data_IF_878875268153
#
_entry.id   IF_878875268153
#
_cell.length_a   1.000
_cell.length_b   1.000
_cell.length_c   1.000
_cell.angle_alpha   90.00
_cell.angle_beta   90.00
_cell.angle_gamma   90.00
#
_symmetry.space_group_name_H-M   'P 1'
#
loop_
_entity.id
_entity.type
_entity.pdbx_description
1 polymer ?
#
# COMPACT_ATOMS: atom_id res chain seq x y z
N UNK A 1 -24.30 35.69 35.12
CA UNK A 1 -23.20 34.46 35.16
C UNK A 1 -23.64 33.26 34.33
N UNK A 2 -24.98 33.02 34.16
CA UNK A 2 -25.96 31.87 33.78
C UNK A 2 -25.70 32.33 31.87
N UNK A 3 -26.00 33.37 31.36
CA UNK A 3 -26.29 33.61 30.14
C UNK A 3 -24.84 33.40 29.34
N UNK A 4 -23.57 33.80 30.56
CA UNK A 4 -22.11 33.86 29.34
C UNK A 4 -22.17 32.26 29.18
N UNK A 5 -22.00 31.53 30.02
CA UNK A 5 -21.67 29.69 29.70
C UNK A 5 -22.84 29.61 29.10
N UNK A 6 -23.81 29.99 28.52
CA UNK A 6 -24.23 29.39 27.03
C UNK A 6 -24.05 29.64 25.89
N UNK A 7 -23.31 31.11 25.90
CA UNK A 7 -22.72 31.70 24.44
C UNK A 7 -21.55 31.12 24.29
N UNK A 8 -20.86 30.74 25.25
CA UNK A 8 -19.58 29.52 25.35
C UNK A 8 -19.67 27.95 24.48
N UNK A 9 -20.80 27.81 25.22
CA UNK A 9 -21.03 26.50 24.92
C UNK A 9 -21.78 26.27 23.29
N UNK A 10 -22.01 27.66 22.63
CA UNK A 10 -22.68 27.32 21.46
C UNK A 10 -21.68 27.95 20.17
N UNK A 11 -20.04 28.40 20.64
CA UNK A 11 -18.71 28.34 19.63
C UNK A 11 -18.77 27.14 19.93
N UNK A 12 -18.38 26.04 20.24
CA UNK A 12 -17.68 24.85 20.11
C UNK A 12 -18.44 23.98 19.18
N UNK A 13 -19.51 24.35 18.55
CA UNK A 13 -19.83 23.73 17.39
C UNK A 13 -18.39 23.98 16.61
N UNK A 14 -17.72 22.81 16.63
CA UNK A 14 -16.74 22.14 15.96
C UNK A 14 -17.31 22.23 14.41
N UNK A 15 -16.89 22.83 13.38
CA UNK A 15 -16.84 22.95 12.40
C UNK A 15 -16.22 21.86 11.92
N UNK A 16 -16.71 20.72 12.10
CA UNK A 16 -15.81 19.07 11.14
C UNK A 16 -15.93 19.68 10.03
N UNK A 17 -14.91 19.53 9.38
CA UNK A 17 -14.35 20.06 8.00
C UNK A 17 -15.81 19.18 7.57
N UNK A 18 -15.98 19.84 6.26
CA UNK A 18 -17.00 19.62 5.58
C UNK A 18 -16.44 18.72 4.76
N UNK A 19 -16.93 17.19 4.55
CA UNK A 19 -15.83 15.99 4.09
C UNK A 19 -16.09 16.27 2.83
N UNK A 20 -14.79 16.99 1.88
CA UNK A 20 -14.73 17.40 0.62
C UNK A 20 -15.43 16.41 -0.01
N UNK A 21 -16.58 16.57 -0.78
CA UNK A 21 -17.28 15.87 -1.42
C UNK A 21 -15.71 14.90 -2.68
N UNK A 22 -15.56 13.79 -2.90
CA UNK A 22 -14.54 13.54 -3.72
C UNK A 22 -15.05 13.27 -5.19
N UNK A 23 -14.60 14.85 -5.81
CA UNK A 23 -14.11 14.84 -7.20
C UNK A 23 -13.53 13.29 -8.29
N UNK A 24 -14.49 12.88 -8.91
CA UNK A 24 -14.10 12.29 -9.79
C UNK A 24 -14.79 12.64 -11.43
N UNK A 25 -13.68 13.07 -12.62
CA UNK A 25 -13.66 13.27 -13.57
C UNK A 25 -14.11 11.39 -14.22
N UNK A 26 -14.74 11.69 -15.40
CA UNK A 26 -15.30 10.81 -16.41
C UNK A 26 -14.81 11.29 -17.69
N UNK A 27 -14.33 10.67 -18.47
CA UNK A 27 -14.26 10.91 -19.91
C UNK A 27 -14.68 9.63 -20.65
N UNK A 28 -15.60 10.80 -21.02
CA UNK A 28 -16.42 9.43 -22.42
C UNK A 28 -16.21 9.96 -23.59
N UNK A 29 -16.17 8.66 -24.12
CA UNK A 29 -16.33 8.72 -25.82
C UNK A 29 -16.80 8.84 -26.52
N UNK A 30 -18.45 9.15 -26.35
CA UNK A 30 -19.44 9.40 -26.76
C UNK A 30 -20.57 9.78 -25.52
N UNK A 31 -21.18 10.66 -25.76
CA UNK A 31 -22.50 11.15 -25.04
C UNK A 31 -23.36 9.57 -24.69
N UNK A 32 -23.49 8.70 -25.52
CA UNK A 32 -24.37 7.93 -25.53
C UNK A 32 -23.86 6.61 -24.38
N UNK A 33 -22.70 6.48 -23.64
CA UNK A 33 -21.88 5.87 -22.99
C UNK A 33 -22.50 6.27 -21.79
N UNK A 34 -22.76 7.43 -21.03
CA UNK A 34 -23.65 7.93 -20.05
C UNK A 34 -24.80 7.60 -19.85
N UNK A 35 -25.82 6.90 -21.03
CA UNK A 35 -26.81 5.93 -20.71
C UNK A 35 -26.54 4.96 -20.89
N UNK A 36 -25.56 3.94 -21.68
CA UNK A 36 -25.73 2.92 -21.40
C UNK A 36 -24.78 2.15 -20.17
N UNK A 37 -24.10 3.08 -19.49
CA UNK A 37 -23.75 2.82 -18.23
C UNK A 37 -24.09 3.58 -17.16
N UNK A 38 -25.19 4.03 -17.42
CA UNK A 38 -26.05 4.86 -16.03
C UNK A 38 -25.64 4.28 -15.09
N UNK A 39 -26.22 2.87 -15.15
CA UNK A 39 -25.92 2.31 -13.07
C UNK A 39 -24.78 2.30 -12.74
N UNK A 40 -23.69 2.56 -13.30
CA UNK A 40 -22.36 2.19 -12.67
C UNK A 40 -22.12 3.44 -12.35
N UNK A 41 -22.49 4.78 -13.09
CA UNK A 41 -22.44 6.08 -12.65
C UNK A 41 -23.07 6.37 -11.44
N UNK A 42 -24.79 5.79 -11.61
CA UNK A 42 -25.16 6.27 -10.18
C UNK A 42 -24.52 5.11 -9.33
N UNK A 43 -24.71 4.12 -9.21
CA UNK A 43 -23.45 3.46 -8.07
C UNK A 43 -22.18 4.30 -7.65
N UNK A 44 -21.39 5.16 -8.17
CA UNK A 44 -20.60 5.89 -7.74
C UNK A 44 -21.28 7.04 -7.23
N UNK A 45 -22.25 8.00 -7.79
CA UNK A 45 -23.17 9.06 -7.34
C UNK A 45 -23.69 8.44 -5.72
N UNK A 46 -24.22 7.78 -5.36
CA UNK A 46 -24.36 7.15 -4.17
C UNK A 46 -23.67 6.86 -3.00
N UNK A 47 -22.44 6.61 -3.49
CA UNK A 47 -21.39 6.56 -2.66
C UNK A 47 -20.71 7.69 -2.56
N UNK A 48 -21.08 9.04 -3.11
CA UNK A 48 -21.21 10.50 -2.43
C UNK A 48 -20.07 10.91 -3.79
N UNK A 49 -19.47 10.39 -4.43
CA UNK A 49 -18.50 10.62 -5.70
C UNK A 49 -19.13 11.97 -6.05
N UNK A 50 -18.68 13.00 -6.86
CA UNK A 50 -18.84 14.15 -7.76
C UNK A 50 -18.37 13.78 -8.32
N UNK A 51 -19.60 13.45 -9.94
CA UNK A 51 -19.09 13.22 -11.51
C UNK A 51 -18.79 14.24 -12.16
N UNK A 52 -18.43 14.35 -12.81
CA UNK A 52 -18.11 15.42 -13.68
C UNK A 52 -17.49 15.05 -15.61
N UNK A 53 -18.68 14.73 -15.80
CA UNK A 53 -18.72 14.09 -17.03
C UNK A 53 -17.85 15.32 -18.19
N UNK A 54 -17.19 14.45 -18.85
CA UNK A 54 -16.23 14.87 -19.84
C UNK A 54 -16.41 14.82 -21.17
N UNK A 55 -16.74 14.69 -22.23
CA UNK A 55 -16.48 14.39 -23.68
C UNK A 55 -15.58 14.54 -24.97
N UNK A 56 -15.04 13.76 -25.50
CA UNK A 56 -14.35 13.86 -26.20
C UNK A 56 -13.92 15.09 -26.91
N UNK A 57 -15.18 15.97 -27.60
CA UNK A 57 -14.55 17.50 -27.55
C UNK A 57 -14.21 18.47 -26.44
N UNK A 58 -14.87 18.24 -25.38
CA UNK A 58 -14.29 19.19 -24.26
C UNK A 58 -13.41 18.61 -23.61
N UNK A 59 -12.71 17.14 -24.04
CA UNK A 59 -11.59 16.93 -23.35
C UNK A 59 -10.31 18.17 -23.40
N UNK A 60 -10.72 19.16 -24.17
CA UNK A 60 -9.09 19.97 -24.87
C UNK A 60 -9.29 21.31 -23.46
N UNK A 61 -10.24 21.21 -23.16
CA UNK A 61 -9.93 22.22 -21.77
C UNK A 61 -9.89 21.03 -20.66
N UNK A 62 -9.83 19.79 -20.35
CA UNK A 62 -8.98 19.41 -19.42
C UNK A 62 -8.44 19.39 -18.77
N UNK A 63 -7.67 20.20 -17.01
CA UNK A 63 -6.54 20.31 -16.54
C UNK A 63 -6.66 19.24 -15.32
N UNK A 64 -6.11 18.61 -15.23
CA UNK A 64 -6.02 17.48 -14.25
C UNK A 64 -5.27 18.17 -13.04
N UNK A 65 -4.51 19.45 -13.36
CA UNK A 65 -3.72 20.08 -12.25
C UNK A 65 -3.99 21.23 -12.57
N UNK A 66 -4.34 22.22 -11.25
CA UNK A 66 -4.18 23.61 -11.58
C UNK A 66 -3.11 24.07 -10.16
N UNK A 67 -2.36 24.58 -11.18
CA UNK A 67 -0.83 25.51 -9.86
C UNK A 67 -0.89 24.55 -8.72
N UNK A 68 -0.43 22.77 -8.88
CA UNK A 68 0.22 22.27 -8.45
C UNK A 68 -0.64 21.17 -7.53
N UNK A 69 -1.66 21.70 -7.39
CA UNK A 69 -2.73 20.66 -6.72
C UNK A 69 -3.61 20.23 -7.77
N UNK A 70 -3.95 18.78 -7.60
CA UNK A 70 -5.07 18.06 -8.32
C UNK A 70 -6.48 19.05 -8.18
N UNK A 71 -7.08 18.53 -9.49
CA UNK A 71 -8.19 19.02 -9.76
C UNK A 71 -9.28 17.79 -9.24
N UNK A 72 -9.04 16.76 -9.69
CA UNK A 72 -9.69 15.48 -9.22
C UNK A 72 -9.01 14.66 -8.84
N UNK A 73 -9.43 13.90 -7.69
CA UNK A 73 -9.47 12.85 -6.71
C UNK A 73 -9.32 11.52 -7.58
N UNK A 74 -10.32 11.73 -8.14
CA UNK A 74 -10.21 10.27 -9.45
C UNK A 74 -10.60 10.23 -10.66
N UNK A 75 -9.65 9.29 -11.43
CA UNK A 75 -10.25 9.96 -12.88
C UNK A 75 -10.57 8.51 -14.01
N UNK A 76 -11.60 8.18 -14.15
CA UNK A 76 -12.66 7.24 -14.96
C UNK A 76 -12.25 7.36 -16.39
N UNK A 77 -11.69 6.71 -17.45
CA UNK A 77 -11.39 6.73 -18.18
C UNK A 77 -12.00 5.58 -19.27
N UNK A 78 -13.33 6.04 -19.69
CA UNK A 78 -14.17 4.98 -21.05
C UNK A 78 -14.41 5.77 -22.48
N UNK A 79 -12.85 5.89 -22.90
CA UNK A 79 -12.69 6.75 -23.84
C UNK A 79 -11.87 5.47 -25.22
N UNK A 80 -12.19 4.10 -25.32
CA UNK A 80 -10.90 3.12 -26.12
C UNK A 80 -10.91 3.02 -27.13
N UNK A 81 -11.55 3.92 -28.20
CA UNK A 81 -11.24 3.99 -29.30
C UNK A 81 -10.45 5.38 -29.59
N UNK A 82 -10.96 6.72 -29.31
CA UNK A 82 -11.00 8.17 -29.61
C UNK A 82 -9.49 8.09 -28.58
N UNK A 83 -8.92 9.42 -29.06
CA UNK A 83 -8.23 9.76 -28.54
C UNK A 83 -8.62 10.71 -27.31
N UNK A 84 -7.75 10.68 -26.32
CA UNK A 84 -8.30 11.57 -25.09
C UNK A 84 -8.27 13.06 -24.95
N UNK A 85 -8.51 13.75 -25.93
CA UNK A 85 -8.13 14.74 -26.50
C UNK A 85 -7.16 15.51 -26.18
N UNK A 86 -6.90 16.25 -25.18
CA UNK A 86 -5.72 17.39 -25.01
C UNK A 86 -4.59 16.22 -24.01
N UNK A 87 -5.58 15.50 -22.96
CA UNK A 87 -4.72 14.62 -22.16
C UNK A 87 -3.60 13.40 -22.79
N UNK A 88 -2.46 13.77 -22.48
CA UNK A 88 -0.98 12.92 -22.91
C UNK A 88 -0.79 11.98 -21.67
N UNK A 89 -0.11 10.68 -22.38
CA UNK A 89 0.76 9.52 -21.52
C UNK A 89 1.27 10.75 -20.45
N UNK A 90 1.90 11.38 -20.32
CA UNK A 90 2.79 12.27 -19.36
C UNK A 90 1.69 12.93 -18.20
N UNK A 91 0.95 13.53 -18.70
CA UNK A 91 0.07 14.18 -18.01
C UNK A 91 -0.99 12.89 -16.97
N UNK A 92 -1.14 11.64 -17.70
CA UNK A 92 -1.75 10.43 -16.50
C UNK A 92 -0.49 10.42 -16.02
N UNK A 93 0.18 9.96 -15.74
CA UNK A 93 1.57 9.50 -15.19
C UNK A 93 1.46 10.39 -14.19
N UNK A 94 1.85 11.70 -14.84
CA UNK A 94 1.70 12.44 -13.20
C UNK A 94 0.50 12.96 -12.38
N UNK A 95 -0.77 12.72 -13.23
CA UNK A 95 -1.58 12.45 -11.95
C UNK A 95 -1.68 11.12 -11.48
N UNK A 96 -0.71 10.40 -11.71
CA UNK A 96 -0.95 9.11 -10.46
C UNK A 96 0.13 9.51 -9.57
N UNK A 97 1.34 10.15 -10.28
CA UNK A 97 2.24 10.56 -9.29
C UNK A 97 2.07 11.21 -8.22
N UNK A 98 0.92 12.38 -7.84
CA UNK A 98 0.56 13.25 -7.28
C UNK A 98 -0.61 12.40 -6.86
N UNK A 99 -0.73 11.06 -6.55
CA UNK A 99 -1.82 10.49 -5.56
C UNK A 99 -2.80 10.62 -6.15
N UNK A 100 -3.32 10.58 -7.72
CA UNK A 100 -4.70 10.44 -8.12
C UNK A 100 -4.87 8.61 -8.02
N UNK A 101 -6.18 8.44 -8.22
CA UNK A 101 -6.32 7.25 -8.69
C UNK A 101 -7.10 7.04 -10.20
N UNK A 102 -6.97 6.12 -10.69
CA UNK A 102 -7.19 5.65 -12.00
C UNK A 102 -7.96 4.56 -12.19
N UNK A 103 -9.47 4.38 -13.46
CA UNK A 103 -9.90 3.38 -13.50
C UNK A 103 -10.04 3.47 -15.41
N UNK A 104 -9.25 2.79 -16.27
CA UNK A 104 -9.41 2.17 -17.76
C UNK A 104 -9.87 1.24 -18.22
N UNK A 105 -10.98 1.41 -19.10
CA UNK A 105 -11.58 0.56 -19.54
C UNK A 105 -11.56 0.54 -20.96
N UNK A 106 -11.19 -0.45 -21.69
CA UNK A 106 -10.36 -0.55 -22.98
C UNK A 106 -11.26 -1.33 -23.72
N UNK A 107 -10.92 -1.53 -25.11
CA UNK A 107 -11.41 -2.20 -25.63
C UNK A 107 -10.70 -2.42 -27.37
N UNK A 108 -11.30 -3.91 -27.93
CA UNK A 108 -10.17 -4.23 -28.87
C UNK A 108 -9.71 -3.25 -29.81
N UNK A 109 -10.04 -2.12 -29.76
CA UNK A 109 -9.49 -1.06 -30.70
C UNK A 109 -8.76 -0.21 -29.43
N UNK A 110 -8.04 -0.08 -28.89
CA UNK A 110 -7.58 0.57 -27.26
C UNK A 110 -6.64 1.21 -28.44
N UNK A 111 -6.30 2.78 -27.92
CA UNK A 111 -5.83 4.16 -28.66
C UNK A 111 -4.21 3.65 -27.89
N UNK A 112 -2.99 4.09 -29.06
CA UNK A 112 -1.52 4.00 -28.52
C UNK A 112 -1.47 4.70 -27.29
N UNK A 113 -2.09 5.76 -27.01
CA UNK A 113 -2.05 6.65 -25.52
C UNK A 113 -1.89 5.68 -24.39
N UNK A 114 -3.20 5.44 -24.17
CA UNK A 114 -3.48 4.30 -22.97
C UNK A 114 -2.77 2.94 -23.25
N UNK A 115 -2.85 2.78 -24.53
CA UNK A 115 -1.20 1.00 -24.44
C UNK A 115 -0.20 1.48 -23.49
N UNK A 116 0.68 2.88 -24.72
CA UNK A 116 1.68 3.35 -23.62
C UNK A 116 1.69 3.58 -21.89
N UNK A 117 0.16 4.38 -21.74
CA UNK A 117 0.47 4.35 -20.38
C UNK A 117 0.63 2.97 -19.79
N UNK A 118 -0.87 2.32 -19.67
CA UNK A 118 -0.60 1.17 -19.08
C UNK A 118 0.77 0.11 -19.31
N UNK A 119 1.62 0.64 -20.40
CA UNK A 119 3.27 -0.48 -20.17
C UNK A 119 3.95 0.29 -19.25
N UNK A 120 3.74 1.83 -19.45
CA UNK A 120 4.73 2.40 -17.83
C UNK A 120 4.30 1.72 -16.77
N UNK A 121 3.14 1.60 -16.59
CA UNK A 121 2.39 1.06 -15.04
C UNK A 121 2.37 -0.70 -14.64
N UNK A 122 3.36 -1.20 -16.22
CA UNK A 122 3.63 -2.82 -15.94
C UNK A 122 2.56 -3.76 -16.45
N UNK A 123 2.00 -3.01 -16.95
CA UNK A 123 0.85 -3.83 -17.50
C UNK A 123 0.52 -3.65 -18.88
N UNK A 124 0.17 -4.84 -19.99
CA UNK A 124 0.75 -4.84 -21.49
C UNK A 124 -0.58 -5.35 -21.75
N UNK A 125 -1.58 -4.50 -22.25
CA UNK A 125 -2.26 -5.15 -23.42
C UNK A 125 -2.14 -5.99 -24.88
N UNK A 126 -2.65 -6.86 -25.26
CA UNK A 126 -2.83 -7.95 -25.78
C UNK A 126 -3.06 -6.70 -27.42
N UNK A 127 -2.19 -7.65 -28.52
CA UNK A 127 -2.54 -7.28 -29.72
C UNK A 127 -3.10 -6.42 -30.02
N UNK A 128 -3.70 -5.24 -30.80
CA UNK A 128 -4.47 -4.58 -31.52
C UNK A 128 -5.65 -5.84 -32.05
N UNK A 129 -6.82 -5.52 -31.65
CA UNK A 129 -7.66 -6.41 -32.98
C UNK A 129 -7.55 -7.92 -32.31
N UNK A 130 -7.22 -8.14 -31.11
CA UNK A 130 -7.26 -9.51 -30.54
C UNK A 130 -8.48 -9.35 -29.68
N UNK A 131 -9.30 -10.23 -29.19
CA UNK A 131 -9.67 -10.61 -27.96
C UNK A 131 -9.52 -11.58 -27.34
N UNK A 132 -10.10 -12.12 -26.06
CA UNK A 132 -10.68 -13.61 -25.53
C UNK A 132 -11.20 -13.76 -25.87
N UNK A 133 -11.07 -15.40 -26.13
CA UNK A 133 -12.14 -16.21 -26.78
C UNK A 133 -11.92 -17.73 -25.98
N UNK A 134 -13.49 -18.30 -25.46
CA UNK A 134 -13.36 -19.29 -24.69
C UNK A 134 -14.60 -20.20 -25.11
N UNK A 135 -14.47 -21.34 -25.74
CA UNK A 135 -15.57 -22.14 -26.52
C UNK A 135 -16.08 -22.76 -25.19
N UNK A 136 -15.78 -23.38 -24.07
CA UNK A 136 -16.39 -23.85 -22.64
C UNK A 136 -16.99 -22.90 -22.01
N UNK A 137 -16.58 -21.94 -21.70
CA UNK A 137 -16.89 -20.95 -20.83
C UNK A 137 -17.93 -19.52 -21.76
N UNK A 138 -18.25 -19.82 -22.85
CA UNK A 138 -19.15 -18.88 -23.49
C UNK A 138 -20.53 -18.58 -23.16
N UNK A 139 -20.48 -16.90 -23.08
CA UNK A 139 -21.98 -17.02 -23.02
C UNK A 139 -23.09 -17.22 -24.42
N UNK A 140 -23.67 -17.79 -24.54
CA UNK A 140 -24.78 -17.72 -25.47
C UNK A 140 -25.24 -16.23 -25.83
N UNK A 141 -24.76 -15.49 -26.75
CA UNK A 141 -25.60 -14.04 -27.28
C UNK A 141 -25.42 -14.40 -28.51
N UNK A 142 -27.24 -13.86 -29.13
CA UNK A 142 -27.29 -14.23 -30.54
C UNK A 142 -26.57 -13.46 -31.49
N UNK A 143 -25.78 -12.58 -31.11
CA UNK A 143 -25.12 -11.45 -31.95
C UNK A 143 -23.67 -11.55 -31.54
N UNK A 144 -22.86 -12.63 -30.74
CA UNK A 144 -21.01 -12.94 -30.56
C UNK A 144 -21.27 -14.81 -31.50
N UNK A 145 -20.92 -14.81 -32.69
CA UNK A 145 -20.74 -15.51 -33.59
C UNK A 145 -19.57 -15.85 -33.21
N UNK A 146 -18.30 -15.38 -32.46
CA UNK A 146 -16.78 -16.13 -32.21
C UNK A 146 -16.63 -16.23 -30.96
N UNK A 147 -17.69 -16.49 -30.01
CA UNK A 147 -17.81 -16.87 -28.30
C UNK A 147 -16.43 -15.61 -27.59
N UNK A 148 -16.37 -14.61 -28.27
CA UNK A 148 -16.09 -13.64 -27.47
C UNK A 148 -16.53 -13.02 -25.76
N UNK A 149 -18.22 -13.62 -25.46
CA UNK A 149 -18.39 -13.23 -24.45
C UNK A 149 -18.13 -14.69 -23.47
N UNK A 150 -17.49 -14.16 -22.73
CA UNK A 150 -16.99 -15.22 -21.60
C UNK A 150 -17.27 -14.93 -19.88
N UNK A 151 -17.44 -16.15 -19.13
CA UNK A 151 -17.81 -15.84 -17.92
C UNK A 151 -16.79 -16.61 -17.31
N UNK A 152 -16.33 -15.41 -16.44
CA UNK A 152 -14.87 -15.34 -15.60
C UNK A 152 -15.34 -15.67 -14.32
N UNK A 153 -14.87 -16.85 -13.21
CA UNK A 153 -14.90 -16.60 -11.86
C UNK A 153 -13.65 -16.59 -11.32
N UNK A 154 -12.64 -16.73 -11.83
CA UNK A 154 -10.99 -16.63 -10.92
C UNK A 154 -10.66 -15.30 -10.47
N UNK A 155 -11.09 -14.95 -9.15
CA UNK A 155 -10.82 -13.64 -8.90
C UNK A 155 -9.19 -14.16 -7.86
N UNK A 156 -8.86 -12.64 -7.74
CA UNK A 156 -7.59 -12.81 -6.37
C UNK A 156 -8.48 -12.97 -5.00
N UNK A 157 -7.55 -13.94 -4.98
CA UNK A 157 -8.01 -13.95 -3.36
C UNK A 157 -7.51 -13.16 -2.19
N UNK A 158 -8.54 -11.98 -2.33
CA UNK A 158 -8.70 -10.98 -1.63
C UNK A 158 -9.70 -10.10 -1.59
N UNK A 159 -10.25 -10.16 -0.38
CA UNK A 159 -11.45 -9.71 -0.19
C UNK A 159 -11.55 -8.19 -0.33
N UNK A 160 -10.85 -7.57 0.63
CA UNK A 160 -10.51 -6.04 0.07
C UNK A 160 -10.45 -5.57 -1.34
N UNK A 161 -10.09 -6.30 -2.32
CA UNK A 161 -10.13 -6.21 -3.52
C UNK A 161 -11.16 -6.26 -4.26
N UNK A 162 -11.99 -7.65 -3.96
CA UNK A 162 -13.15 -8.08 -4.84
C UNK A 162 -14.10 -8.85 -4.54
N UNK A 163 -13.91 -7.70 -3.03
CA UNK A 163 -15.27 -8.39 -1.87
C UNK A 163 -15.53 -9.53 -1.61
N UNK A 164 -16.87 -9.65 -1.66
CA UNK A 164 -17.06 -11.00 -1.31
C UNK A 164 -17.38 -12.09 -2.12
N UNK A 165 -16.75 -11.76 -3.37
CA UNK A 165 -16.37 -12.58 -4.67
C UNK A 165 -15.48 -13.51 -4.76
N UNK A 166 -14.33 -12.96 -3.52
CA UNK A 166 -12.81 -13.85 -3.27
C UNK A 166 -13.56 -14.97 -2.40
N UNK A 167 -14.40 -14.80 -1.72
CA UNK A 167 -14.65 -16.18 -0.44
C UNK A 167 -15.77 -17.15 -1.36
N UNK A 168 -16.76 -16.19 -2.29
CA UNK A 168 -17.90 -16.82 -2.93
C UNK A 168 -17.85 -16.51 -4.39
N UNK A 169 -17.13 -17.23 -4.92
CA UNK A 169 -16.88 -16.57 -6.87
C UNK A 169 -18.34 -16.80 -7.37
N UNK A 170 -18.61 -15.89 -8.07
CA UNK A 170 -19.74 -16.13 -8.91
C UNK A 170 -19.06 -15.23 -10.60
N UNK A 171 -19.74 -15.68 -11.27
CA UNK A 171 -19.52 -15.56 -12.91
C UNK A 171 -19.78 -13.73 -13.06
N UNK A 172 -18.95 -13.43 -13.53
CA UNK A 172 -18.82 -12.41 -14.38
C UNK A 172 -18.74 -12.36 -15.71
N UNK A 173 -19.89 -11.39 -16.49
CA UNK A 173 -19.46 -11.77 -18.09
C UNK A 173 -18.58 -10.61 -18.82
N UNK A 174 -17.67 -11.35 -19.37
CA UNK A 174 -16.41 -10.20 -20.25
C UNK A 174 -16.48 -10.46 -21.20
N UNK A 175 -16.16 -9.37 -22.24
CA UNK A 175 -15.77 -9.28 -23.35
C UNK A 175 -14.76 -8.46 -24.14
N UNK A 176 -13.64 -8.42 -24.18
CA UNK A 176 -12.70 -7.31 -24.39
C UNK A 176 -11.26 -8.36 -25.06
N UNK A 177 -10.35 -7.84 -24.43
CA UNK A 177 -8.86 -7.39 -24.58
C UNK A 177 -8.17 -8.20 -23.44
N UNK A 178 -7.21 -9.16 -23.57
CA UNK A 178 -6.76 -9.55 -22.58
C UNK A 178 -5.56 -8.86 -22.13
N UNK A 179 -4.99 -9.23 -20.73
CA UNK A 179 -3.76 -8.20 -20.62
C UNK A 179 -2.48 -9.46 -19.77
N UNK A 180 -1.60 -9.02 -20.01
CA UNK A 180 -0.12 -9.42 -19.55
C UNK A 180 0.55 -8.50 -18.21
N UNK A 181 0.98 -8.93 -17.44
CA UNK A 181 1.60 -8.27 -16.47
C UNK A 181 3.48 -8.53 -16.51
N UNK A 182 4.26 -7.29 -16.49
CA UNK A 182 5.90 -7.43 -16.63
C UNK A 182 6.00 -8.26 -15.30
N UNK A 183 6.48 -9.70 -15.21
CA UNK A 183 6.73 -10.40 -14.75
C UNK A 183 7.41 -9.92 -13.45
N UNK A 184 8.55 -9.09 -13.06
CA UNK A 184 9.31 -8.20 -12.38
C UNK A 184 8.47 -7.41 -11.30
N UNK A 185 7.46 -6.65 -11.65
CA UNK A 185 6.43 -5.79 -11.09
C UNK A 185 5.85 -5.98 -9.93
N UNK A 186 6.25 -6.05 -9.00
CA UNK A 186 5.54 -6.61 -7.95
C UNK A 186 4.17 -5.69 -6.86
N UNK A 187 4.14 -4.83 -8.14
CA UNK A 187 2.78 -3.62 -8.05
C UNK A 187 1.96 -3.85 -8.14
N UNK A 188 2.14 -4.48 -9.54
CA UNK A 188 0.41 -4.91 -10.36
C UNK A 188 0.40 -6.19 -9.77
N UNK A 189 -0.85 -6.49 -10.18
CA UNK A 189 -1.48 -8.09 -10.26
C UNK A 189 -2.65 -7.80 -10.91
N UNK A 190 -3.26 -9.31 -11.18
CA UNK A 190 -4.73 -9.87 -11.69
C UNK A 190 -5.86 -9.46 -10.89
N UNK A 191 -6.66 -8.80 -10.77
CA UNK A 191 -8.14 -8.69 -9.94
C UNK A 191 -9.25 -10.14 -10.25
N UNK A 192 -9.03 -10.21 -12.11
CA UNK A 192 -10.00 -11.09 -12.64
C UNK A 192 -9.09 -11.63 -13.50
N UNK A 193 -8.88 -13.10 -13.68
CA UNK A 193 -8.49 -13.62 -14.55
C UNK A 193 -9.25 -14.48 -15.61
N UNK A 194 -8.84 -14.62 -16.67
CA UNK A 194 -9.65 -15.83 -17.62
C UNK A 194 -9.51 -17.20 -17.26
N UNK A 195 -10.94 -18.06 -17.81
CA UNK A 195 -10.74 -19.35 -17.45
C UNK A 195 -9.92 -20.21 -17.88
N UNK A 196 -9.36 -21.36 -17.38
CA UNK A 196 -8.04 -21.68 -18.06
C UNK A 196 -8.08 -22.49 -19.70
N UNK A 197 -9.32 -22.35 -20.15
CA UNK A 197 -9.70 -23.17 -21.46
C UNK A 197 -9.88 -21.34 -22.31
N UNK A 198 -9.61 -20.22 -22.17
CA UNK A 198 -9.72 -18.88 -22.66
C UNK A 198 -7.99 -18.72 -22.98
N UNK A 199 -8.40 -18.31 -24.14
CA UNK A 199 -7.23 -17.51 -25.24
C UNK A 199 -7.18 -16.23 -25.72
N UNK A 200 -6.03 -15.60 -26.04
CA UNK A 200 -6.35 -14.37 -26.62
C UNK A 200 -5.74 -14.03 -28.21
N UNK A 201 -7.19 -14.33 -29.12
CA UNK A 201 -6.90 -14.24 -30.30
C UNK A 201 -7.44 -12.94 -31.19
N UNK A 202 -7.10 -12.85 -32.64
CA UNK A 202 -8.07 -12.41 -33.18
C UNK A 202 -8.85 -13.30 -33.89
N UNK A 203 -10.56 -12.64 -33.87
CA UNK A 203 -11.42 -14.07 -34.11
C UNK A 203 -11.38 -13.90 -35.98
N UNK A 204 -11.58 -12.46 -36.86
CA UNK A 204 -11.48 -13.23 -38.18
C UNK A 204 -9.80 -13.61 -38.21
N UNK A 205 -9.06 -13.96 -37.93
CA UNK A 205 -7.67 -14.71 -38.50
C UNK A 205 -7.71 -15.73 -37.89
N UNK A 206 -7.40 -17.23 -39.12
CA UNK A 206 -7.54 -18.16 -38.66
C UNK A 206 -5.96 -18.14 -37.76
N UNK A 207 -5.66 -19.05 -36.86
CA UNK A 207 -4.57 -18.83 -35.61
C UNK A 207 -4.10 -20.30 -36.50
N UNK A 208 -2.32 -20.24 -36.78
CA UNK A 208 -1.57 -20.99 -37.67
C UNK A 208 -0.54 -21.50 -36.25
N UNK A 209 -0.47 -22.47 -36.41
CA UNK A 209 0.75 -23.40 -35.69
C UNK A 209 2.45 -22.24 -35.20
N UNK A 210 2.16 -21.25 -35.92
CA UNK A 210 3.64 -20.03 -35.81
C UNK A 210 2.70 -19.58 -34.83
N UNK A 211 1.33 -19.16 -34.72
CA UNK A 211 1.14 -18.08 -34.23
C UNK A 211 1.04 -18.54 -32.52
N UNK A 212 0.94 -19.80 -32.72
CA UNK A 212 0.52 -20.86 -31.16
C UNK A 212 2.40 -20.80 -30.36
N UNK A 213 2.46 -20.96 -31.53
CA UNK A 213 4.56 -21.34 -30.31
C UNK A 213 4.90 -20.13 -30.32
N UNK A 214 4.68 -18.37 -30.33
CA UNK A 214 5.35 -17.79 -29.97
C UNK A 214 4.44 -16.12 -29.59
N UNK A 215 3.09 -16.08 -29.45
CA UNK A 215 3.10 -14.90 -29.26
C UNK A 215 0.84 -14.89 -28.78
N UNK A 216 0.64 -16.42 -28.40
CA UNK A 216 -0.80 -16.22 -27.49
C UNK A 216 -0.61 -16.22 -26.36
N UNK A 217 -1.39 -15.88 -25.43
CA UNK A 217 -1.70 -15.56 -23.92
C UNK A 217 -2.77 -16.55 -23.87
N UNK A 218 -2.62 -17.39 -23.17
CA UNK A 218 -3.46 -19.07 -22.47
C UNK A 218 -3.79 -18.90 -21.12
N UNK A 219 -5.41 -19.37 -20.96
CA UNK A 219 -5.77 -19.62 -19.53
C UNK A 219 -5.42 -18.47 -18.66
N UNK A 220 -5.37 -18.65 -16.99
CA UNK A 220 -5.11 -18.02 -16.17
C UNK A 220 -3.61 -16.75 -16.41
N UNK A 221 -2.93 -17.16 -17.39
CA UNK A 221 -2.36 -15.76 -17.47
C UNK A 221 -2.78 -14.42 -18.59
N UNK A 222 -3.98 -14.77 -18.47
CA UNK A 222 -4.80 -13.85 -19.31
C UNK A 222 -5.28 -12.90 -18.47
N UNK A 223 -4.87 -11.91 -18.18
CA UNK A 223 -5.51 -10.80 -17.37
C UNK A 223 -6.49 -9.92 -17.45
N UNK A 224 -7.85 -10.38 -17.21
CA UNK A 224 -9.16 -9.92 -17.75
C UNK A 224 -9.47 -8.13 -17.24
N UNK A 225 -9.15 -8.37 -15.88
CA UNK A 225 -8.93 -6.65 -14.89
C UNK A 225 -7.50 -7.15 -14.28
N UNK A 226 -6.85 -5.79 -14.43
CA UNK A 226 -5.35 -5.71 -13.76
C UNK A 226 -5.88 -4.50 -12.79
N UNK A 227 -5.19 -4.67 -11.56
CA UNK A 227 -5.14 -3.91 -10.71
C UNK A 227 -3.44 -3.37 -10.71
N UNK A 228 -3.17 -2.22 -9.92
CA UNK A 228 -1.89 -1.61 -10.16
C UNK A 228 -1.93 -0.80 -8.86
N UNK A 229 -1.26 -1.28 -7.99
CA UNK A 229 -0.54 0.19 -6.31
C UNK A 229 0.45 0.77 -6.85
N UNK A 230 0.35 1.62 -7.02
CA UNK A 230 1.69 2.58 -6.92
C UNK A 230 2.37 3.22 -5.82
N UNK A 231 3.61 3.19 -5.21
CA UNK A 231 4.34 3.16 -3.87
C UNK A 231 3.78 4.30 -3.18
N UNK A 232 3.25 5.55 -3.73
CA UNK A 232 2.62 6.82 -3.47
C UNK A 232 1.06 6.24 -2.95
N UNK A 233 0.46 5.18 -3.12
CA UNK A 233 -0.76 4.65 -2.91
C UNK A 233 -1.74 4.33 -3.57
N UNK A 234 -1.62 5.58 -4.69
CA UNK A 234 -2.26 5.71 -5.81
C UNK A 234 -2.76 4.24 -6.35
N UNK A 235 -3.80 3.99 -6.61
CA UNK A 235 -4.31 2.77 -7.16
C UNK A 235 -4.66 2.75 -8.65
N UNK A 236 -4.99 1.74 -9.59
CA UNK A 236 -5.08 1.76 -11.10
C UNK A 236 -5.96 0.70 -11.20
N UNK A 237 -6.74 0.90 -11.85
CA UNK A 237 -7.38 -0.61 -12.55
C UNK A 237 -7.53 -0.29 -14.22
N UNK A 238 -6.92 -1.55 -14.70
CA UNK A 238 -7.46 -1.56 -15.91
C UNK A 238 -7.99 -2.57 -16.16
N UNK A 239 -8.95 -2.16 -16.90
CA UNK A 239 -10.24 -3.38 -17.53
C UNK A 239 -10.16 -3.93 -18.97
N UNK A 240 -9.68 -4.84 -19.52
CA UNK A 240 -9.83 -4.97 -21.10
C UNK A 240 -11.22 -4.88 -22.07
N UNK A 241 -12.38 -4.64 -20.97
CA UNK A 241 -13.69 -4.35 -21.63
C UNK A 241 -13.93 -3.70 -20.61
N UNK A 242 -15.16 -2.55 -21.56
CA UNK A 242 -15.64 -1.39 -21.59
C UNK A 242 -17.11 -1.99 -20.94
N UNK A 243 -17.27 -2.89 -21.46
CA UNK A 243 -19.10 -3.47 -21.51
C UNK A 243 -19.46 -4.16 -20.18
N UNK A 244 -17.96 -4.74 -19.31
CA UNK A 244 -18.14 -5.27 -17.85
C UNK A 244 -18.79 -4.10 -16.99
N UNK A 245 -18.54 -2.90 -17.42
CA UNK A 245 -19.61 -1.91 -16.74
C UNK A 245 -21.02 -1.58 -17.09
N UNK A 246 -21.24 -2.29 -18.39
CA UNK A 246 -22.64 -1.47 -19.36
C UNK A 246 -23.80 -2.29 -18.89
N UNK A 247 -24.77 -1.70 -18.81
CA UNK A 247 -26.03 -1.99 -18.10
C UNK A 247 -26.95 -3.33 -18.45
N UNK A 248 -26.22 -3.74 -19.59
CA UNK A 248 -26.65 -5.37 -20.09
C UNK A 248 -26.38 -6.06 -19.08
N UNK A 249 -24.91 -6.16 -18.53
CA UNK A 249 -25.00 -6.79 -17.67
C UNK A 249 -24.61 -6.73 -15.97
N UNK A 250 -25.33 -5.67 -16.06
CA UNK A 250 -25.54 -4.47 -14.67
C UNK A 250 -26.93 -5.31 -14.60
N UNK A 251 -27.74 -4.99 -15.29
CA UNK A 251 -29.28 -6.00 -15.24
C UNK A 251 -29.31 -7.45 -14.99
N UNK A 252 -28.29 -8.19 -15.31
CA UNK A 252 -28.54 -9.43 -15.32
C UNK A 252 -28.59 -9.94 -14.28
N UNK A 253 -28.81 -10.34 -13.31
CA UNK A 253 -28.89 -11.41 -12.28
C UNK A 253 -27.93 -12.64 -11.89
N UNK A 254 -27.80 -12.90 -13.77
CA UNK A 254 -26.94 -14.58 -13.76
C UNK A 254 -26.04 -13.77 -13.14
N UNK A 255 -25.13 -13.15 -13.73
CA UNK A 255 -23.73 -12.05 -13.21
C UNK A 255 -23.67 -11.01 -12.28
N UNK A 256 -22.47 -11.43 -11.81
CA UNK A 256 -22.31 -10.45 -10.33
C UNK A 256 -20.95 -9.27 -11.41
N UNK A 257 -21.28 -8.73 -12.25
CA UNK A 257 -20.86 -7.58 -12.77
C UNK A 257 -21.05 -6.15 -12.34
N UNK A 258 -22.25 -6.34 -11.47
CA UNK A 258 -21.98 -4.93 -10.68
C UNK A 258 -21.64 -5.20 -9.48
N UNK A 259 -21.43 -6.17 -8.59
CA UNK A 259 -21.07 -6.48 -7.48
C UNK A 259 -19.48 -6.20 -7.52
N UNK A 260 -18.52 -7.00 -8.68
CA UNK A 260 -17.29 -7.03 -8.83
C UNK A 260 -17.13 -5.44 -9.60
N UNK A 261 -17.66 -4.88 -10.29
CA UNK A 261 -17.71 -3.45 -10.27
C UNK A 261 -17.40 -2.25 -9.14
N UNK A 262 -18.92 -2.86 -8.50
CA UNK A 262 -18.50 -1.90 -7.04
C UNK A 262 -17.66 -1.87 -5.98
N UNK A 263 -16.72 -3.74 -6.13
CA UNK A 263 -15.62 -3.85 -5.23
C UNK A 263 -14.63 -3.57 -5.51
N UNK A 264 -14.50 -3.33 -6.74
CA UNK A 264 -12.87 -2.86 -7.38
C UNK A 264 -13.01 -1.62 -7.49
N UNK A 265 -13.64 -0.74 -7.62
CA UNK A 265 -14.11 0.72 -7.28
C UNK A 265 -14.23 1.13 -5.96
N UNK A 266 -14.45 0.21 -5.46
CA UNK A 266 -14.04 0.78 -3.87
C UNK A 266 -13.08 0.51 -3.30
N UNK A 267 -12.10 -0.19 -3.88
CA UNK A 267 -10.81 -0.38 -3.77
C UNK A 267 -10.02 0.81 -4.79
N UNK A 268 -10.13 0.89 -5.65
CA UNK A 268 -9.30 1.99 -6.80
C UNK A 268 -9.13 3.34 -6.02
N UNK A 269 -10.97 3.59 -5.30
CA UNK A 269 -10.65 4.88 -5.03
C UNK A 269 -10.84 5.33 -3.12
N UNK A 270 -10.11 4.21 -3.24
CA UNK A 270 -9.60 4.44 -1.78
C UNK A 270 -10.18 4.64 -0.47
N UNK A 271 -11.85 3.95 -0.80
CA UNK A 271 -12.88 3.77 -0.16
C UNK A 271 -12.81 1.93 1.10
N UNK A 272 -11.86 1.13 0.51
CA UNK A 272 -11.36 -0.02 0.61
C UNK A 272 -9.50 -0.57 1.16
N UNK A 273 -9.52 -1.22 1.74
CA UNK A 273 -7.89 -1.59 2.17
C UNK A 273 -6.89 -0.70 2.46
N UNK A 274 -7.67 0.49 2.65
CA UNK A 274 -7.19 1.99 3.42
C UNK A 274 -6.16 1.52 4.95
N UNK A 275 -4.73 1.75 5.02
CA UNK A 275 -4.36 1.67 6.52
C UNK A 275 -4.18 2.91 7.06
N UNK A 276 -4.28 3.43 8.05
CA UNK A 276 -4.18 4.75 8.79
C UNK A 276 -3.28 4.57 9.72
N UNK A 277 -1.73 4.80 9.58
CA UNK A 277 -0.72 5.00 11.39
C UNK A 277 -0.64 6.08 11.67
N UNK A 278 -1.09 6.01 12.96
CA UNK A 278 -1.35 7.32 13.80
C UNK A 278 -0.39 6.72 15.26
N UNK A 279 0.22 7.76 16.22
CA UNK A 279 0.84 7.57 17.58
C UNK A 279 1.91 7.01 17.45
N UNK A 280 2.65 7.31 16.45
CA UNK A 280 4.08 6.42 16.07
C UNK A 280 5.15 6.89 18.21
N UNK A 281 5.60 6.03 18.25
CA UNK A 281 6.31 6.80 20.08
C UNK A 281 7.57 5.71 19.84
N UNK A 282 8.70 5.81 20.64
CA UNK A 282 9.54 5.27 21.19
C UNK A 282 10.11 5.75 22.29
N UNK A 283 10.47 4.94 23.10
CA UNK A 283 11.08 5.08 24.61
C UNK A 283 11.75 4.15 25.52
N UNK A 284 12.55 4.29 26.17
CA UNK A 284 13.10 2.76 27.19
C UNK A 284 11.83 2.20 27.41
N UNK A 285 12.38 0.65 27.91
CA UNK A 285 11.34 -0.10 28.47
C UNK A 285 10.77 -0.01 30.06
N UNK A 286 11.63 1.34 30.31
CA UNK A 286 11.07 2.14 31.65
C UNK A 286 10.34 3.16 31.39
N UNK A 287 10.10 2.91 30.31
CA UNK A 287 9.10 4.44 30.53
C UNK A 287 9.85 5.91 29.95
N UNK A 288 11.09 6.16 30.50
CA UNK A 288 12.34 7.61 29.89
C UNK A 288 11.89 7.63 28.77
N UNK A 289 11.93 8.66 28.66
CA UNK A 289 12.25 9.54 27.10
C UNK A 289 14.19 9.27 27.04
N UNK A 290 14.59 8.99 25.75
CA UNK A 290 15.74 8.91 25.45
C UNK A 290 16.39 10.81 25.93
N UNK A 291 17.64 10.72 26.01
CA UNK A 291 18.54 11.99 25.99
C UNK A 291 18.39 13.13 25.22
N UNK A 292 18.43 14.24 25.02
CA UNK A 292 18.23 14.91 23.87
C UNK A 292 19.72 15.08 23.78
N UNK A 293 19.85 14.97 22.53
CA UNK A 293 21.39 15.91 22.29
C UNK A 293 21.12 17.40 22.65
N UNK A 294 22.48 17.25 23.51
CA UNK A 294 22.45 18.65 23.84
C UNK A 294 22.94 19.39 22.50
N UNK A 295 22.78 20.23 21.68
CA UNK A 295 23.59 20.80 20.72
C UNK A 295 24.44 21.79 21.97
N UNK A 296 25.67 21.59 21.43
CA UNK A 296 26.51 22.48 22.36
C UNK A 296 26.24 24.25 22.08
N UNK A 297 25.09 24.59 23.05
CA UNK A 297 24.37 25.88 23.34
C UNK A 297 25.49 26.69 23.64
N UNK A 298 27.09 26.57 23.31
CA UNK A 298 28.01 27.51 23.94
C UNK A 298 28.78 27.78 22.54
N UNK A 299 28.12 27.33 21.31
CA UNK A 299 28.98 27.91 20.35
C UNK A 299 28.09 28.62 19.41
N UNK A 300 26.97 29.77 19.70
CA UNK A 300 26.53 30.36 18.75
C UNK A 300 26.08 30.00 17.53
N UNK A 301 26.17 28.58 16.93
CA UNK A 301 25.94 28.18 15.32
C UNK A 301 24.32 27.67 15.29
N UNK A 302 23.67 28.41 15.00
CA UNK A 302 22.46 28.36 14.79
C UNK A 302 22.25 26.71 14.23
N UNK A 303 20.90 25.74 14.58
CA UNK A 303 20.96 24.66 14.09
C UNK A 303 20.84 24.77 13.16
N UNK A 304 21.54 24.07 11.61
CA UNK A 304 21.71 23.43 10.69
C UNK A 304 20.13 22.52 10.07
N UNK A 305 18.86 23.31 9.76
CA UNK A 305 17.85 22.55 9.40
C UNK A 305 17.88 22.66 8.33
N UNK A 306 18.59 20.76 7.87
CA UNK A 306 18.87 20.45 6.63
C UNK A 306 17.81 19.98 5.98
N UNK A 307 16.62 20.21 6.75
CA UNK A 307 15.29 19.97 5.83
C UNK A 307 14.22 21.10 6.59
N UNK A 308 13.04 21.55 5.64
CA UNK A 308 12.57 22.17 6.31
C UNK A 308 10.76 21.78 7.29
N UNK A 309 10.53 20.22 7.14
CA UNK A 309 9.74 19.51 7.60
C UNK A 309 10.15 18.64 8.99
N UNK A 310 11.84 19.51 8.87
CA UNK A 310 12.05 19.06 10.66
C UNK A 310 11.90 19.80 12.08
N UNK A 311 10.38 19.33 12.64
CA UNK A 311 10.29 19.31 13.89
C UNK A 311 10.17 17.96 14.64
N UNK A 312 10.22 16.85 13.66
CA UNK A 312 11.02 15.90 14.62
C UNK A 312 12.41 15.57 13.97
N UNK A 313 13.24 16.58 13.55
CA UNK A 313 14.45 16.41 13.85
C UNK A 313 15.24 17.20 14.67
N UNK A 314 14.72 18.12 15.34
CA UNK A 314 14.99 19.07 16.54
C UNK A 314 15.49 17.95 17.76
N UNK A 315 14.89 17.09 17.88
CA UNK A 315 15.18 16.38 19.00
C UNK A 315 15.95 14.64 18.55
N UNK A 316 17.24 15.33 18.23
CA UNK A 316 17.68 14.08 18.45
C UNK A 316 18.24 12.94 19.58
N UNK A 317 17.37 12.13 19.14
CA UNK A 317 16.93 10.82 20.55
C UNK A 317 18.42 10.19 20.32
N UNK A 318 18.78 10.38 21.62
CA UNK A 318 20.42 9.54 21.99
C UNK A 318 19.55 8.04 23.10
N UNK A 319 19.78 6.89 22.29
CA UNK A 319 19.67 5.80 23.50
C UNK A 319 20.92 5.62 23.17
N UNK A 320 21.26 4.35 24.09
CA UNK A 320 22.50 3.65 24.50
C UNK A 320 22.98 2.47 23.86
N UNK A 321 23.66 2.24 23.29
CA UNK A 321 23.62 0.07 23.31
C UNK A 321 23.30 -0.72 24.56
N UNK A 322 22.87 -1.51 23.61
CA UNK A 322 22.21 -2.65 24.87
C UNK A 322 21.13 -2.01 25.98
N UNK A 323 20.94 -1.06 25.74
CA UNK A 323 19.22 -0.24 26.09
C UNK A 323 18.43 -0.91 25.77
N UNK A 324 17.19 -1.51 26.69
CA UNK A 324 15.73 -2.11 26.40
C UNK A 324 14.85 -1.18 25.47
N UNK A 325 14.64 -0.67 24.42
CA UNK A 325 13.48 0.30 23.76
C UNK A 325 12.52 -0.49 23.57
N UNK A 326 11.35 0.36 23.45
CA UNK A 326 10.04 -0.14 22.83
C UNK A 326 9.66 1.04 21.78
N UNK A 327 9.18 0.33 21.18
CA UNK A 327 8.63 0.72 19.87
C UNK A 327 6.95 1.01 19.69
N UNK A 328 6.11 1.67 19.50
CA UNK A 328 4.56 1.69 19.48
C UNK A 328 4.02 2.61 18.85
N UNK A 329 3.26 2.05 17.66
CA UNK A 329 1.97 2.83 16.72
C UNK A 329 0.74 2.31 16.35
N UNK A 330 -0.31 2.97 16.48
CA UNK A 330 -1.66 2.76 16.03
C UNK A 330 -1.91 2.29 14.86
N UNK A 331 -2.60 1.32 14.50
CA UNK A 331 -2.99 1.07 12.91
C UNK A 331 -4.47 0.78 12.94
N UNK A 332 -4.83 1.62 12.10
CA UNK A 332 -6.19 1.53 11.87
C UNK A 332 -6.41 1.16 10.37
N UNK A 333 -7.70 0.15 10.07
CA UNK A 333 -8.13 0.36 8.32
C UNK A 333 -9.41 0.92 8.51
N UNK A 334 -9.61 1.33 7.37
CA UNK A 334 -10.75 2.12 6.87
C UNK A 334 -11.80 1.08 6.34
N UNK A 335 -12.94 0.46 6.59
CA UNK A 335 -14.31 -0.36 6.65
C UNK A 335 -15.26 0.08 6.46
N UNK A 336 -16.35 0.17 5.27
CA UNK A 336 -17.14 0.87 4.84
C UNK A 336 -17.69 2.40 5.94
N UNK A 337 -16.53 3.01 5.58
CA UNK A 337 -16.21 4.72 5.73
C UNK A 337 -15.69 4.96 7.39
N UNK A 338 -15.70 3.50 7.89
CA UNK A 338 -15.49 3.86 9.74
C UNK A 338 -13.82 3.39 9.56
N UNK A 339 -13.17 3.93 10.81
CA UNK A 339 -11.85 3.41 11.12
C UNK A 339 -11.89 2.25 12.14
N UNK A 340 -11.80 1.42 11.63
CA UNK A 340 -11.68 -0.03 12.63
C UNK A 340 -10.18 -0.56 13.14
N UNK A 341 -9.77 -0.79 14.07
CA UNK A 341 -8.55 -1.04 14.46
C UNK A 341 -7.86 -2.19 13.50
N UNK A 342 -6.92 -2.26 13.17
CA UNK A 342 -6.32 -3.56 12.37
C UNK A 342 -5.73 -3.87 13.25
N UNK A 343 -5.82 -5.95 12.97
CA UNK A 343 -5.50 -7.35 13.32
C UNK A 343 -5.01 -7.67 12.39
N UNK A 344 -3.76 -7.00 12.36
CA UNK A 344 -2.54 -8.29 11.23
C UNK A 344 -1.55 -8.62 12.20
N UNK A 345 -1.11 -9.72 12.31
CA UNK A 345 0.04 -10.18 13.00
C UNK A 345 1.51 -10.31 12.39
N UNK A 346 1.17 -9.91 11.07
CA UNK A 346 2.71 -9.89 10.58
C UNK A 346 3.40 -8.43 10.32
N UNK A 347 3.03 -7.55 10.97
CA UNK A 347 3.88 -6.29 10.95
C UNK A 347 5.22 -6.36 11.45
N UNK A 348 5.99 -5.46 11.16
CA UNK A 348 7.18 -5.85 11.16
C UNK A 348 8.21 -4.66 11.57
N UNK A 349 9.14 -4.67 12.70
CA UNK A 349 9.71 -3.30 12.93
C UNK A 349 11.47 -4.05 12.52
N UNK A 350 11.95 -3.44 12.02
CA UNK A 350 13.52 -3.10 11.63
C UNK A 350 13.96 -1.59 12.21
N UNK A 351 15.07 -2.56 13.00
CA UNK A 351 15.90 -1.42 13.89
C UNK A 351 17.57 -1.38 12.64
N UNK A 352 17.32 -0.67 11.97
CA UNK A 352 18.19 -0.31 10.82
C UNK A 352 19.47 0.42 10.87
N UNK A 353 21.02 0.32 10.32
CA UNK A 353 21.78 1.28 10.13
C UNK A 353 22.21 0.95 8.36
N UNK A 354 22.94 0.23 8.29
CA UNK A 354 23.25 -0.09 6.68
C UNK A 354 22.25 -0.91 6.21
N UNK A 355 21.66 -2.01 7.23
CA UNK A 355 21.44 -3.49 7.37
C UNK A 355 20.70 -3.66 8.42
N UNK A 356 19.59 -4.22 8.13
CA UNK A 356 18.36 -4.42 9.31
C UNK A 356 19.29 -5.12 10.44
N UNK A 357 19.84 -4.75 11.41
CA UNK A 357 20.53 -5.51 13.41
C UNK A 357 19.25 -6.42 13.66
N UNK A 358 18.06 -5.75 13.61
CA UNK A 358 17.38 -5.95 14.43
C UNK A 358 15.73 -6.09 13.21
N UNK A 359 15.14 -7.55 13.39
CA UNK A 359 13.95 -7.76 13.06
C UNK A 359 13.32 -8.25 13.98
N UNK A 360 11.98 -7.61 13.99
CA UNK A 360 11.25 -7.99 15.20
C UNK A 360 9.87 -7.62 14.43
N UNK A 361 8.36 -8.71 15.33
CA UNK A 361 7.05 -8.44 14.76
C UNK A 361 6.41 -7.76 16.17
N UNK A 362 5.73 -7.37 15.52
CA UNK A 362 4.84 -6.18 16.65
C UNK A 362 3.71 -7.24 17.11
N UNK A 363 3.38 -6.96 18.52
CA UNK A 363 2.55 -7.78 18.56
C UNK A 363 1.21 -6.19 19.10
N UNK A 364 0.03 -6.76 19.09
CA UNK A 364 -0.96 -5.99 18.96
C UNK A 364 -2.27 -6.51 19.77
N UNK A 365 -2.83 -5.34 20.37
CA UNK A 365 -4.03 -5.29 21.08
C UNK A 365 -5.72 -5.10 20.02
N UNK A 366 -6.34 -5.71 20.91
CA UNK A 366 -7.88 -5.36 19.86
C UNK A 366 -8.47 -3.99 19.82
N UNK A 367 -7.64 -3.26 20.28
CA UNK A 367 -7.70 -1.73 19.95
C UNK A 367 -6.83 -0.96 18.67
N UNK A 368 -6.10 -1.89 18.32
CA UNK A 368 -4.70 -1.81 17.07
C UNK A 368 -3.75 -1.25 17.32
N UNK A 369 -3.34 -1.36 18.61
CA UNK A 369 -2.26 -0.69 19.16
C UNK A 369 -1.35 -1.88 19.30
N UNK A 370 0.07 -1.56 18.20
CA UNK A 370 1.24 -2.31 18.17
C UNK A 370 2.20 -1.83 18.50
N UNK A 371 2.91 -2.72 19.85
CA UNK A 371 4.07 -2.44 20.52
C UNK A 371 5.12 -3.43 20.57
N UNK A 372 6.60 -3.32 20.50
CA UNK A 372 7.37 -4.85 20.74
C UNK A 372 8.03 -3.88 21.44
N UNK A 373 9.04 -4.47 22.44
CA UNK A 373 10.33 -4.50 23.44
C UNK A 373 11.34 -5.03 22.65
N UNK A 374 12.61 -4.61 22.43
CA UNK A 374 13.96 -5.23 22.15
C UNK A 374 15.14 -4.25 22.69
N UNK A 375 16.12 -5.35 22.78
CA UNK A 375 17.76 -4.71 23.25
C UNK A 375 18.07 -3.88 22.03
N UNK A 376 18.86 -3.18 21.97
CA UNK A 376 19.28 -2.14 21.30
C UNK A 376 21.05 -2.63 21.39
N UNK A 377 21.42 -3.10 19.69
CA UNK A 377 22.58 -3.57 19.34
C UNK A 377 23.45 -2.74 20.03
N UNK A 378 24.67 -3.97 20.43
CA UNK A 378 26.14 -3.23 20.67
C UNK A 378 27.13 -2.27 19.53
N UNK A 379 26.74 -1.95 19.03
CA UNK A 379 26.98 -0.95 17.60
C UNK A 379 26.38 0.29 17.91
N UNK A 380 27.51 1.27 18.29
CA UNK A 380 26.80 2.78 17.99
C UNK A 380 26.86 3.35 16.52
N UNK A 381 26.04 4.38 16.25
CA UNK A 381 25.77 4.97 14.87
C UNK A 381 24.55 5.85 14.96
N UNK A 382 24.28 6.02 13.59
CA UNK A 382 22.61 6.58 13.57
C UNK A 382 21.96 5.37 12.65
N UNK A 383 20.99 5.15 13.28
CA UNK A 383 19.85 3.93 13.33
C UNK A 383 18.18 4.53 12.54
N UNK A 384 17.63 3.89 12.32
CA UNK A 384 16.69 4.03 11.76
C UNK A 384 15.43 2.61 12.38
N UNK A 385 14.74 3.27 13.11
CA UNK A 385 13.03 2.43 13.66
C UNK A 385 12.73 2.65 11.74
N UNK A 386 12.14 1.38 11.03
CA UNK A 386 11.94 1.65 9.85
C UNK A 386 10.45 0.47 9.79
N UNK A 387 9.34 0.63 10.08
CA UNK A 387 8.15 -0.19 9.46
C UNK A 387 7.79 0.08 8.10
N UNK A 388 8.11 -1.17 7.22
CA UNK A 388 7.20 -1.31 5.60
C UNK A 388 6.50 -2.27 5.87
N UNK A 389 5.04 -2.03 5.59
CA UNK A 389 4.31 -3.09 5.53
C UNK A 389 3.50 -3.15 4.26
N UNK A 390 3.38 -4.07 3.62
CA UNK A 390 3.00 -4.09 2.06
C UNK A 390 2.14 -5.40 1.95
N UNK A 391 0.80 -5.29 1.90
CA UNK A 391 0.10 -6.77 1.77
C UNK A 391 -0.54 -6.37 0.72
N UNK A 392 -1.20 -7.51 -0.22
CA UNK A 392 -2.55 -7.27 -1.40
C UNK A 392 -3.33 -7.08 -0.78
N UNK A 393 -3.72 -5.84 -1.35
CA UNK A 393 -5.53 -5.07 -1.41
C UNK A 393 -5.12 -3.77 -0.47
N UNK A 394 -4.18 -3.88 0.36
CA UNK A 394 -3.90 -3.12 0.92
C UNK A 394 -2.87 -1.80 1.04
N UNK A 395 -2.81 -0.10 1.57
CA UNK A 395 -2.01 0.67 1.56
C UNK A 395 -0.88 0.40 1.72
N UNK A 396 0.43 0.61 1.39
CA UNK A 396 1.60 0.38 1.52
C UNK A 396 1.81 1.80 3.17
N UNK A 397 1.95 1.12 3.69
CA UNK A 397 2.61 1.77 5.74
C UNK A 397 4.32 1.80 5.12
N UNK A 398 4.94 2.83 5.04
CA UNK A 398 6.16 3.20 5.05
C UNK A 398 6.10 4.16 6.66
N UNK A 399 7.32 3.84 7.64
CA UNK A 399 7.61 4.85 8.43
C UNK A 399 8.69 4.65 9.18
N UNK A 400 9.89 5.87 9.17
CA UNK A 400 10.91 6.02 9.35
C UNK A 400 11.36 7.03 10.56
N UNK A 401 11.56 6.58 11.49
CA UNK A 401 12.44 7.51 12.83
C UNK A 401 14.02 7.36 12.78
N UNK A 402 14.43 8.49 13.14
CA UNK A 402 16.17 8.46 12.86
C UNK A 402 16.14 8.21 14.15
N UNK A 403 17.59 7.40 15.23
CA UNK A 403 17.68 8.19 16.45
C UNK A 403 19.20 7.79 16.52
N UNK A 404 20.53 8.27 17.00
CA UNK A 404 21.28 7.78 17.38
C UNK A 404 21.25 6.83 18.56
N UNK A 405 22.60 5.87 18.29
CA UNK A 405 23.05 5.02 19.20
C UNK A 405 24.11 5.48 20.12
N UNK A 406 24.57 6.13 21.47
CA UNK A 406 26.12 5.81 21.72
C UNK A 406 26.78 5.06 22.50
N UNK A 407 28.12 4.43 22.45
CA UNK A 407 28.69 3.94 23.54
C UNK A 407 29.00 4.21 25.27
N UNK A 408 28.90 3.34 25.78
CA UNK A 408 28.92 3.31 27.17
C UNK A 408 29.97 4.61 27.19
N UNK A 409 29.70 5.09 28.37
CA UNK A 409 30.49 6.35 28.75
C UNK A 409 31.53 5.12 29.80
N UNK A 410 32.45 5.79 30.45
CA UNK A 410 33.66 5.14 31.17
C UNK A 410 32.97 4.93 32.33
N UNK A 411 32.09 5.07 32.60
CA UNK A 411 31.42 4.79 34.63
C UNK A 411 30.12 4.40 34.18
N UNK A 412 29.89 3.84 32.71
CA UNK A 412 28.40 3.17 32.98
C UNK A 412 28.56 1.35 32.53
N UNK A 413 29.72 1.19 32.62
CA UNK A 413 30.39 -0.35 32.11
C UNK A 413 29.85 -0.91 33.46
N UNK A 414 29.65 -2.39 33.71
CA UNK A 414 29.34 -3.19 34.39
C UNK A 414 30.65 -3.28 35.41
N UNK A 415 30.72 -3.08 37.00
CA UNK A 415 31.63 -3.84 37.63
C UNK A 415 32.29 -4.86 37.79
N UNK A 416 31.70 -5.70 36.93
CA UNK A 416 32.18 -7.32 37.45
C UNK A 416 31.31 -7.72 35.84
N UNK A 417 33.15 -8.01 34.89
CA UNK A 417 33.12 -8.04 33.61
C UNK A 417 33.21 -9.80 33.88
N UNK A 418 32.31 -10.50 33.00
CA UNK A 418 32.48 -12.25 33.09
C UNK A 418 33.47 -12.57 32.57
N UNK A 419 34.25 -11.73 31.82
CA UNK A 419 35.31 -12.37 30.94
C UNK A 419 36.07 -12.38 31.88
N UNK A 420 36.43 -11.87 32.86
CA UNK A 420 36.93 -11.41 34.06
C UNK A 420 37.53 -12.39 35.13
N UNK A 421 36.02 -13.28 35.35
CA UNK A 421 36.00 -13.99 36.30
C UNK A 421 37.05 -15.00 36.48
N UNK A 422 37.63 -15.62 35.37
CA UNK A 422 38.53 -16.56 35.92
C UNK A 422 39.96 -15.78 36.51
N UNK A 423 40.15 -14.63 36.26
CA UNK A 423 41.34 -13.34 36.98
C UNK A 423 41.13 -12.97 38.30
N UNK A 424 39.57 -13.03 38.77
CA UNK A 424 39.05 -12.85 39.63
C UNK A 424 39.29 -14.33 41.00
N UNK A 425 38.73 -15.01 40.05
CA UNK A 425 38.80 -16.69 40.88
C UNK A 425 40.66 -17.17 40.98
N UNK A 426 41.53 -16.56 39.67
CA UNK A 426 42.88 -16.49 40.45
C UNK A 426 43.22 -15.81 41.71
N UNK A 427 43.38 -14.98 41.69
CA UNK A 427 43.30 -13.43 42.86
C UNK A 427 42.76 -14.11 43.87
N UNK A 428 41.61 -14.24 44.21
CA UNK A 428 40.95 -14.99 45.14
C UNK A 428 41.10 -16.27 46.00
N UNK A 429 41.76 -17.00 45.26
CA UNK A 429 42.34 -18.41 45.58
C UNK A 429 44.25 -18.20 45.69
N UNK A 430 44.40 -17.09 45.26
CA UNK A 430 45.76 -17.10 45.68
C UNK A 430 46.23 -16.53 46.96
N UNK A 431 44.96 -15.07 47.02
CA UNK A 431 44.80 -14.94 48.81
C UNK A 431 44.36 -15.99 49.88
N UNK A 432 43.48 -16.68 49.34
CA UNK A 432 43.19 -17.96 50.32
C UNK A 432 44.00 -18.79 50.44
N UNK A 433 44.97 -18.97 49.36
CA UNK A 433 46.44 -19.69 49.78
C UNK A 433 47.25 -19.07 50.69
N UNK A 434 47.78 -18.11 50.24
CA UNK A 434 48.73 -17.01 51.15
C UNK A 434 48.02 -17.15 52.38
N UNK A 435 46.49 -17.07 52.84
CA UNK A 435 45.98 -17.17 54.18
C UNK A 435 46.68 -17.97 54.75
N UNK A 436 46.08 -19.45 54.39
CA UNK A 436 45.54 -21.03 55.27
C UNK A 436 47.19 -20.88 55.18
N UNK A 437 48.15 -20.52 54.11
CA UNK A 437 49.81 -20.90 54.15
C UNK A 437 49.78 -19.86 55.71
N UNK A 438 49.99 -19.24 55.73
CA UNK A 438 50.48 -18.26 56.77
C UNK A 438 49.84 -18.97 58.22
N UNK A 439 48.20 -19.29 58.12
CA UNK A 439 48.02 -20.00 59.20
C UNK A 439 48.99 -21.07 59.83
N UNK A 440 48.79 -21.96 58.44
CA UNK A 440 49.94 -23.10 58.99
C UNK A 440 50.89 -22.76 59.55
N UNK A 441 52.07 -22.16 58.63
CA UNK A 441 53.09 -21.43 59.11
C UNK A 441 53.46 -20.94 60.64
N UNK A 442 52.30 -20.01 61.24
CA UNK A 442 51.83 -19.36 62.55
C UNK A 442 52.12 -21.02 63.45
N UNK A 443 51.48 -21.40 63.07
CA UNK A 443 50.82 -22.81 64.19
C UNK A 443 51.88 -24.31 64.00
N UNK A 444 52.37 -24.23 62.89
CA UNK A 444 53.54 -25.08 62.80
C UNK A 444 54.59 -25.45 63.98
N UNK A 445 54.30 -26.23 64.54
CA UNK A 445 55.29 -27.41 65.90
C UNK A 445 56.11 -27.91 65.29
N UNK A 446 57.11 -27.66 64.88
CA UNK A 446 58.31 -28.62 64.59
C UNK A 446 58.83 -29.48 66.03
N UNK A 447 57.49 -30.46 66.12
CA UNK A 447 58.24 -31.77 67.12
C UNK A 447 59.50 -32.21 66.12
N UNK A 448 60.89 -31.91 66.91
CA UNK A 448 62.07 -32.27 67.05
C UNK A 448 62.31 -33.69 68.61
#
# INVERSE_FOLDING_TARGET
>A
MALLSYLVALSLVYTLPAARAVRTAVVLESPKLHETHSKFFKQLEHRGHELVFITGEDSLSLTLEHYGERTFDNLVLFSPQKALGALRKSDLLHFVDQGGNLLLAASMKITRVQRDFALECGVEFEKKGTVVLDHVNAILDDDDIYNSVIAANDFVASERVVGSLASKPKHVAFSGVGMSLEPNNILAFHALMAPATAYSANPVKPITQKVISTDLLFGTQVGLVTAVQSRNNARLIFSGSLDLFSNKYFNNKKFANAEFADAITKWCFQESGVLRMTNVKHHRADGSLPAKMLSNANRGDQPITLYPDAEVARDSLVYRVKDNLTYSMDLHELKSGQWLPFKGNDVQLEFVMLDPHIRTTLTHDEQGHFSVTFEAPDVYGIFLFRVMYRRLGLSTIYTTTQVSLRPFKHDEYERFIPAAYPYYASAFSMMTGVFLFSVYFLFYDSKN
#
